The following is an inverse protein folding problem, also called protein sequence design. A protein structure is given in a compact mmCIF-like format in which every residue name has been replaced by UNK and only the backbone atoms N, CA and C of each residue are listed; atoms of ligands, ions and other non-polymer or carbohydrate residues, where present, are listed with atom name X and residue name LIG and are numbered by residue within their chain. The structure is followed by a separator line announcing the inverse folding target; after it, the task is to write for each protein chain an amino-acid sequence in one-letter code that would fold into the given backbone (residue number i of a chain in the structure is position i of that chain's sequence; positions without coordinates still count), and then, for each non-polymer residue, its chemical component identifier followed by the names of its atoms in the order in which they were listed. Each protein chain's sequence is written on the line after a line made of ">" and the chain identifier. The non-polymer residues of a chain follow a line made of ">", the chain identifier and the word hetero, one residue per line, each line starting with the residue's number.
data_IF_366214958961
#
_entry.id   IF_366214958961
#
_cell.length_a   1.000
_cell.length_b   1.000
_cell.length_c   1.000
_cell.angle_alpha   90.00
_cell.angle_beta   90.00
_cell.angle_gamma   90.00
#
_symmetry.space_group_name_H-M   'P 1'
#
loop_
_entity.id
_entity.type
_entity.pdbx_description
1 polymer ?
#
# COMPACT_ATOMS: atom_id res chain seq x y z
N UNK A 1 -11.22 -21.93 4.77
CA UNK A 1 -10.75 -22.25 3.54
C UNK A 1 -10.00 -21.00 2.70
N UNK A 2 -11.27 -19.81 2.97
CA UNK A 2 -10.94 -18.40 2.78
C UNK A 2 -9.95 -17.75 3.73
N UNK A 3 -9.62 -18.08 4.73
CA UNK A 3 -8.40 -17.68 5.47
C UNK A 3 -7.31 -17.95 4.53
N UNK A 4 -6.82 -19.05 3.98
CA UNK A 4 -5.86 -19.51 3.08
C UNK A 4 -5.34 -18.94 2.19
N UNK A 5 -6.60 -18.66 1.30
CA UNK A 5 -6.49 -17.85 0.02
C UNK A 5 -5.91 -16.43 0.30
N UNK A 6 -6.58 -15.70 1.47
CA UNK A 6 -6.32 -14.15 1.73
C UNK A 6 -4.40 -14.14 2.36
N UNK A 7 -4.22 -15.28 2.80
CA UNK A 7 -2.49 -15.29 3.17
C UNK A 7 -2.03 -15.57 2.06
N UNK A 8 -2.07 -16.65 0.88
CA UNK A 8 -1.26 -15.95 -0.40
C UNK A 8 -1.45 -14.88 -0.87
N UNK A 9 -2.71 -14.41 -0.98
CA UNK A 9 -2.76 -13.38 -1.64
C UNK A 9 -2.27 -11.98 -0.65
N UNK A 10 -1.55 -11.98 0.00
CA UNK A 10 -1.44 -10.60 1.07
C UNK A 10 0.55 -11.29 1.08
N UNK A 11 0.66 -12.63 0.56
CA UNK A 11 1.86 -13.37 0.21
C UNK A 11 2.50 -12.66 -0.98
N UNK A 12 1.43 -12.96 -1.92
CA UNK A 12 1.45 -12.68 -3.84
C UNK A 12 1.44 -11.20 -4.05
N UNK A 13 1.15 -10.63 -3.26
CA UNK A 13 1.43 -8.93 -3.14
C UNK A 13 2.84 -8.61 -2.64
N UNK A 14 3.79 -7.90 -4.09
CA UNK A 14 5.24 -7.52 -2.75
C UNK A 14 4.78 -6.44 -2.16
N UNK A 15 5.87 -6.55 -1.08
CA UNK A 15 5.73 -5.35 -0.32
C UNK A 15 6.04 -4.17 -0.85
N UNK A 16 5.36 -2.89 -0.49
CA UNK A 16 5.52 -1.86 -1.07
C UNK A 16 7.07 -1.32 -1.19
N UNK A 17 7.80 -1.38 -2.30
CA UNK A 17 8.99 -0.87 -2.46
C UNK A 17 9.22 0.77 -2.16
N UNK A 18 10.39 1.24 -1.24
CA UNK A 18 10.61 2.19 -0.65
C UNK A 18 11.43 2.80 -1.94
N UNK A 19 12.13 2.98 -3.06
CA UNK A 19 12.50 3.50 -3.68
C UNK A 19 12.12 4.92 -4.63
N UNK A 20 11.58 5.60 -3.50
CA UNK A 20 11.31 7.07 -3.80
C UNK A 20 12.25 8.02 -4.37
N UNK A 21 13.19 7.25 -4.92
CA UNK A 21 14.28 8.30 -5.64
C UNK A 21 14.24 7.45 -6.89
N UNK A 22 13.73 6.54 -7.46
CA UNK A 22 13.75 5.98 -8.89
C UNK A 22 12.80 7.24 -9.44
N UNK A 23 13.25 6.74 -10.89
CA UNK A 23 12.43 8.05 -11.66
C UNK A 23 11.23 7.58 -12.14
N UNK A 24 10.80 6.37 -11.97
CA UNK A 24 9.23 5.56 -12.05
C UNK A 24 8.37 5.48 -10.96
N UNK A 25 8.60 6.01 -9.84
CA UNK A 25 8.05 6.25 -8.58
C UNK A 25 6.35 6.26 -8.78
N UNK A 26 6.21 7.31 -9.30
CA UNK A 26 4.93 7.92 -9.82
C UNK A 26 3.88 6.64 -10.70
N UNK A 27 5.05 5.54 -11.28
CA UNK A 27 3.84 4.46 -12.16
C UNK A 27 4.42 3.54 -11.07
N UNK A 28 5.97 2.96 -10.21
CA UNK A 28 5.61 1.92 -9.72
C UNK A 28 4.06 2.25 -8.56
N UNK A 29 3.95 3.55 -8.27
CA UNK A 29 2.62 3.42 -7.33
C UNK A 29 1.77 3.14 -7.61
N UNK A 30 1.55 3.58 -9.00
CA UNK A 30 0.06 3.19 -9.51
C UNK A 30 -0.47 1.97 -10.06
N UNK A 31 0.93 1.08 -10.59
CA UNK A 31 1.06 -0.10 -10.48
C UNK A 31 0.91 -0.96 -9.06
N UNK A 32 1.41 -0.64 -8.13
CA UNK A 32 1.41 -1.15 -6.63
C UNK A 32 -0.23 -0.97 -6.14
N UNK A 33 -0.70 -0.03 -6.13
CA UNK A 33 -1.77 0.64 -6.02
C UNK A 33 -2.82 -0.37 -6.85
N UNK A 34 -3.19 -0.41 -7.79
CA UNK A 34 -3.75 -1.22 -8.89
C UNK A 34 -4.00 -2.69 -8.46
N UNK A 35 -2.77 -3.36 -7.65
CA UNK A 35 -2.25 -4.64 -7.54
C UNK A 35 -3.06 -4.46 -6.08
N UNK A 36 -2.83 -3.54 -5.03
CA UNK A 36 -3.61 -4.01 -3.76
C UNK A 36 -5.23 -3.25 -4.24
N UNK A 37 -5.72 -2.83 -4.97
CA UNK A 37 -6.99 -2.50 -4.74
C UNK A 37 -7.87 -3.95 -5.61
N UNK A 38 -7.09 -4.33 -6.41
CA UNK A 38 -7.55 -5.86 -6.71
C UNK A 38 -7.43 -7.09 -5.62
N UNK A 39 -6.85 -6.67 -4.39
CA UNK A 39 -6.70 -7.56 -3.32
C UNK A 39 -7.99 -6.74 -2.36
N UNK A 40 -8.26 -6.12 -2.77
CA UNK A 40 -9.28 -5.10 -1.42
C UNK A 40 -11.03 -6.30 -1.71
N UNK A 41 -11.48 -6.59 -2.89
CA UNK A 41 -12.54 -7.58 -2.85
C UNK A 41 -12.45 -8.91 -2.13
N UNK A 42 -10.96 -9.69 -2.32
CA UNK A 42 -10.86 -10.45 -1.72
C UNK A 42 -10.62 -10.57 0.09
N UNK A 43 -10.64 -9.38 0.43
CA UNK A 43 -10.37 -9.24 1.79
C UNK A 43 -11.40 -9.03 2.40
N UNK A 44 -12.44 -8.01 1.61
CA UNK A 44 -13.59 -7.79 2.44
C UNK A 44 -14.48 -8.49 2.32
N UNK A 45 -15.14 -9.66 1.19
CA UNK A 45 -15.37 -10.57 1.51
C UNK A 45 -14.75 -11.80 2.29
N UNK A 46 -13.79 -11.66 3.49
CA UNK A 46 -13.72 -12.70 4.64
C UNK A 46 -13.70 -11.67 5.51
N UNK A 47 -14.71 -9.99 5.40
CA UNK A 47 -14.30 -9.32 6.80
C UNK A 47 -13.14 -8.80 7.59
N UNK A 48 -12.05 -9.10 6.74
CA UNK A 48 -10.72 -8.06 7.09
C UNK A 48 -10.99 -7.02 6.60
N UNK A 49 -10.40 -6.15 7.30
CA UNK A 49 -10.31 -4.49 7.03
C UNK A 49 -9.30 -4.30 6.20
N UNK A 50 -9.75 -3.34 5.22
CA UNK A 50 -8.82 -2.97 4.08
C UNK A 50 -7.32 -2.47 4.40
N UNK A 51 -7.66 -2.00 5.37
CA UNK A 51 -6.69 -0.83 6.35
C UNK A 51 -5.52 -1.59 7.16
N UNK A 52 -6.30 -2.65 7.78
CA UNK A 52 -5.34 -3.93 8.09
C UNK A 52 -4.37 -4.41 7.05
N UNK A 53 -4.82 -4.76 6.22
CA UNK A 53 -4.06 -5.50 4.61
C UNK A 53 -3.19 -4.32 4.38
N UNK A 54 -3.52 -3.18 3.84
CA UNK A 54 -2.50 -2.29 3.83
C UNK A 54 -1.16 -2.15 4.53
N UNK A 55 -1.78 -2.21 6.19
CA UNK A 55 -0.63 -1.91 6.70
C UNK A 55 -0.16 -3.25 7.23
N UNK A 56 -0.20 -4.54 6.11
CA UNK A 56 0.77 -5.72 6.47
C UNK A 56 1.88 -5.40 5.39
N UNK A 57 1.09 -5.11 4.15
CA UNK A 57 1.70 -4.31 2.88
C UNK A 57 2.70 -3.21 2.67
N UNK A 58 3.03 -2.76 3.84
CA UNK A 58 4.04 -1.45 4.22
C UNK A 58 4.89 -2.25 4.73
N UNK A 59 6.23 -1.19 4.52
CA UNK A 59 7.74 -1.36 5.54
C UNK A 59 7.44 -0.58 6.38
N UNK A 60 8.59 -0.68 7.51
CA UNK A 60 8.58 0.07 8.82
C UNK A 60 8.95 1.16 8.09
N UNK A 61 9.56 1.60 6.96
CA UNK A 61 9.61 3.29 6.87
C UNK A 61 8.32 3.59 6.21
N UNK A 62 7.56 3.58 5.20
CA UNK A 62 6.67 3.71 4.69
C UNK A 62 5.27 3.69 6.24
N UNK A 63 5.10 2.43 7.28
CA UNK A 63 4.32 3.02 7.89
C UNK A 63 4.52 3.80 9.05
N UNK A 64 5.74 4.80 9.10
CA UNK A 64 5.66 5.72 9.99
C UNK A 64 4.99 6.55 9.60
N UNK A 65 4.63 6.84 8.39
CA UNK A 65 4.02 7.89 7.35
C UNK A 65 3.02 8.11 7.57
N UNK A 66 1.86 6.52 7.05
CA UNK A 66 0.61 6.47 7.65
C UNK A 66 0.15 6.14 9.09
N UNK A 67 1.14 5.96 10.36
CA UNK A 67 0.77 5.53 11.37
C UNK A 67 -0.64 6.58 12.40
N UNK A 68 -0.34 8.14 12.14
CA UNK A 68 -1.18 9.12 12.46
C UNK A 68 -2.81 9.02 11.44
N UNK A 69 -2.39 8.24 10.13
CA UNK A 69 -4.13 8.35 9.53
C UNK A 69 -4.95 7.65 10.03
N UNK A 70 -6.14 8.23 10.09
CA UNK A 70 -7.81 7.32 10.68
C UNK A 70 -8.11 6.74 9.62
N UNK A 71 -8.15 6.90 8.54
CA UNK A 71 -8.90 6.38 7.16
C UNK A 71 -7.75 5.65 6.30
N UNK A 72 -8.08 4.40 5.21
CA UNK A 72 -7.65 4.23 4.17
C UNK A 72 -7.13 5.31 3.27
N UNK A 73 -7.93 6.19 3.00
CA UNK A 73 -8.27 6.91 1.79
C UNK A 73 -6.85 8.18 2.05
N UNK A 74 -6.86 8.78 3.67
CA UNK A 74 -5.73 9.42 4.03
C UNK A 74 -4.31 9.04 4.14
N UNK A 75 -4.28 7.30 4.16
CA UNK A 75 -2.68 6.86 4.37
C UNK A 75 -2.51 6.48 2.91
N UNK A 76 -3.51 5.91 1.72
CA UNK A 76 -2.89 6.17 0.57
C UNK A 76 -2.48 7.61 -0.26
N UNK A 77 -3.31 8.89 0.40
CA UNK A 77 -2.75 10.26 -0.08
C UNK A 77 -1.42 10.20 1.00
N UNK A 78 -0.94 10.03 1.94
CA UNK A 78 0.07 10.24 2.46
C UNK A 78 1.37 9.06 2.03
N UNK A 79 1.17 8.23 1.74
CA UNK A 79 1.95 7.30 1.13
C UNK A 79 2.71 7.57 -0.09
N UNK A 80 1.17 8.15 -1.00
CA UNK A 80 1.61 8.77 -2.21
C UNK A 80 2.38 10.14 -2.48
N UNK A 81 2.15 10.50 -1.33
CA UNK A 81 2.77 12.39 -0.97
C UNK A 81 4.37 11.71 -0.82
N UNK A 82 4.54 11.21 0.33
CA UNK A 82 5.53 10.79 0.45
C UNK A 82 7.11 10.01 -0.81
N UNK A 83 5.87 9.40 -1.50
CA UNK A 83 6.73 8.37 -2.66
C UNK A 83 6.28 9.15 -3.55
N UNK A 84 5.55 9.65 -4.13
CA UNK A 84 5.30 10.50 -5.61
C UNK A 84 6.11 11.82 -5.41
N UNK A 85 6.16 12.36 -4.43
CA UNK A 85 6.31 13.57 -4.30
C UNK A 85 7.39 14.18 -5.44
N UNK A 86 7.64 15.12 -6.19
CA UNK A 86 8.08 15.53 -7.05
C UNK A 86 9.39 16.35 -6.15
N UNK A 87 10.68 15.91 -6.42
CA UNK A 87 12.02 16.37 -5.68
C UNK A 87 11.79 17.62 -6.40
N UNK A 88 10.94 18.58 -5.16
CA UNK A 88 11.19 20.06 -5.69
C UNK A 88 12.39 20.33 -5.06
N UNK A 89 13.49 20.37 -5.83
CA UNK A 89 13.66 21.49 -6.36
C UNK A 89 14.18 22.80 -4.90
N UNK A 90 15.81 22.33 -5.21
CA UNK A 90 16.85 23.34 -4.60
C UNK A 90 17.07 23.79 -6.20
#
# INVERSE_FOLDING_TARGET
>A
MIHFVILNATLILNKFPVDFTARNAEKEWKFWLLQFEDVVPLTVDAGISVWKVLRLQLTAATFEYVKSCKSYNEAVAEVKEVYVKPKNVI
#
